data_IF_677577337999
#
_entry.id   IF_677577337999
#
_cell.length_a   1.000
_cell.length_b   1.000
_cell.length_c   1.000
_cell.angle_alpha   90.00
_cell.angle_beta   90.00
_cell.angle_gamma   90.00
#
_symmetry.space_group_name_H-M   'P 1'
#
loop_
_entity.id
_entity.type
_entity.pdbx_description
1 polymer ?
#
# COMPACT_ATOMS: atom_id res chain seq x y z
N UNK A 1 -6.05 -41.71 5.98
CA UNK A 1 -5.05 -40.07 5.98
C UNK A 1 -5.75 -39.69 7.56
N UNK A 2 -4.36 -39.27 8.32
CA UNK A 2 -5.05 -38.51 9.66
C UNK A 2 -4.81 -36.82 9.31
N UNK A 3 -6.11 -37.19 10.48
CA UNK A 3 -6.26 -35.45 10.52
C UNK A 3 -5.01 -34.62 10.40
N UNK A 4 -3.95 -35.07 11.26
CA UNK A 4 -2.92 -34.49 11.46
C UNK A 4 -2.16 -34.38 10.21
N UNK A 5 -2.13 -35.02 9.11
CA UNK A 5 -1.44 -35.24 7.93
C UNK A 5 -2.31 -34.28 6.82
N UNK A 6 -3.22 -33.89 6.82
CA UNK A 6 -4.16 -32.85 6.34
C UNK A 6 -3.77 -31.62 6.37
N UNK A 7 -3.81 -31.35 8.07
CA UNK A 7 -3.54 -29.93 8.49
C UNK A 7 -1.78 -29.67 8.14
N UNK A 8 -1.00 -30.30 8.27
CA UNK A 8 0.25 -30.24 7.88
C UNK A 8 0.36 -29.74 6.66
N UNK A 9 -0.43 -30.52 5.45
CA UNK A 9 -0.14 -30.34 4.19
C UNK A 9 -0.50 -28.76 3.80
N UNK A 10 -1.82 -28.63 4.62
CA UNK A 10 -2.22 -27.36 4.55
C UNK A 10 -1.24 -26.16 5.06
N UNK A 11 -0.69 -26.24 5.99
CA UNK A 11 0.40 -25.44 6.66
C UNK A 11 1.28 -25.26 5.54
N UNK A 12 2.05 -26.38 5.02
CA UNK A 12 2.89 -26.25 3.82
C UNK A 12 2.61 -25.32 2.21
N UNK A 13 0.73 -25.53 2.20
CA UNK A 13 0.45 -24.34 1.17
C UNK A 13 0.65 -23.31 1.48
N UNK A 14 0.54 -22.93 2.43
CA UNK A 14 0.01 -21.50 3.48
C UNK A 14 1.69 -20.71 3.20
N UNK A 15 2.38 -21.79 3.61
CA UNK A 15 4.06 -21.20 3.65
C UNK A 15 4.33 -20.47 2.26
N UNK A 16 4.28 -21.47 1.16
CA UNK A 16 4.80 -21.65 0.12
C UNK A 16 4.17 -20.76 -0.66
N UNK A 17 2.44 -20.08 -0.78
CA UNK A 17 1.87 -19.38 -0.83
C UNK A 17 2.82 -17.62 -0.52
N UNK A 18 3.55 -17.43 0.23
CA UNK A 18 4.29 -16.20 0.62
C UNK A 18 4.87 -15.96 -0.61
N UNK A 19 5.12 -16.62 -1.38
CA UNK A 19 5.94 -16.37 -2.74
C UNK A 19 5.35 -15.48 -3.77
N UNK A 20 3.70 -15.67 -3.57
CA UNK A 20 2.65 -15.42 -3.90
C UNK A 20 2.14 -13.94 -3.79
N UNK A 21 1.98 -14.09 -2.73
CA UNK A 21 1.25 -12.99 -1.76
C UNK A 21 2.18 -11.94 -1.67
N UNK A 22 3.47 -11.97 -1.04
CA UNK A 22 4.44 -10.65 -0.47
C UNK A 22 5.67 -10.56 -1.59
N UNK A 23 4.59 -9.65 -2.82
CA UNK A 23 5.22 -9.36 -3.82
C UNK A 23 6.60 -8.28 -3.24
N UNK A 24 8.08 -8.59 -3.43
CA UNK A 24 9.03 -7.32 -3.08
C UNK A 24 8.59 -6.45 -4.13
N UNK A 25 8.05 -5.31 -4.23
CA UNK A 25 8.06 -3.93 -5.05
C UNK A 25 9.46 -3.39 -5.05
N UNK A 26 10.49 -3.01 -5.83
CA UNK A 26 11.57 -2.36 -6.23
C UNK A 26 11.18 -1.05 -5.16
N UNK A 27 12.65 -0.64 -4.34
CA UNK A 27 12.74 0.03 -3.08
C UNK A 27 12.25 1.77 -4.06
N UNK A 28 13.07 1.63 -5.22
CA UNK A 28 12.67 3.28 -6.13
C UNK A 28 11.18 3.70 -6.55
N UNK A 29 10.35 2.35 -6.77
CA UNK A 29 9.34 2.95 -6.92
C UNK A 29 8.43 3.80 -6.31
N UNK A 30 7.83 3.30 -4.86
CA UNK A 30 7.25 4.56 -4.05
C UNK A 30 7.59 6.11 -4.38
N UNK A 31 8.81 6.02 -4.65
CA UNK A 31 9.56 7.70 -4.88
C UNK A 31 9.62 8.02 -5.84
N UNK A 32 9.22 7.64 -6.98
CA UNK A 32 8.97 7.82 -8.68
C UNK A 32 7.92 8.65 -8.78
N UNK A 33 6.67 8.33 -7.77
CA UNK A 33 5.66 9.57 -8.22
C UNK A 33 5.58 10.70 -7.66
N UNK A 34 6.53 10.69 -6.33
CA UNK A 34 6.73 12.04 -5.40
C UNK A 34 7.90 13.14 -6.10
N UNK A 35 8.55 12.34 -6.84
CA UNK A 35 9.82 13.14 -7.71
C UNK A 35 8.84 13.49 -8.96
N UNK A 36 8.01 12.67 -9.17
CA UNK A 36 7.45 13.37 -10.77
C UNK A 36 6.35 14.59 -10.35
N UNK A 37 5.59 14.58 -9.47
CA UNK A 37 4.83 15.46 -8.93
C UNK A 37 5.74 16.53 -8.06
N UNK A 38 6.62 16.71 -7.56
CA UNK A 38 7.46 17.98 -7.11
C UNK A 38 7.89 18.08 -8.22
N UNK A 39 8.53 17.31 -9.62
CA UNK A 39 8.88 18.41 -10.88
C UNK A 39 7.95 18.74 -11.77
N UNK A 40 6.78 18.12 -11.43
CA UNK A 40 5.47 19.08 -11.82
C UNK A 40 5.55 20.63 -11.24
N UNK A 41 5.42 20.42 -10.38
CA UNK A 41 4.89 21.24 -9.55
C UNK A 41 6.01 22.56 -9.78
N UNK A 42 7.35 22.25 -9.92
CA UNK A 42 8.39 22.83 -10.05
C UNK A 42 8.40 23.82 -11.46
N UNK A 43 7.87 22.74 -12.42
CA UNK A 43 7.50 23.48 -13.49
C UNK A 43 6.20 24.16 -13.77
N UNK A 44 5.26 24.12 -13.36
CA UNK A 44 3.89 24.59 -13.22
C UNK A 44 4.31 26.01 -12.19
N UNK A 45 5.26 26.43 -11.41
CA UNK A 45 5.60 27.61 -10.79
C UNK A 45 6.35 28.22 -11.55
N UNK A 46 7.62 27.85 -12.45
CA UNK A 46 8.29 28.32 -13.75
C UNK A 46 7.35 28.68 -14.86
N UNK A 47 6.31 28.33 -14.86
CA UNK A 47 5.45 28.63 -15.97
C UNK A 47 4.39 29.73 -15.43
N UNK A 48 4.19 29.80 -14.70
CA UNK A 48 3.04 31.16 -13.96
C UNK A 48 4.48 32.25 -13.72
N UNK A 49 5.72 31.86 -13.17
CA UNK A 49 6.64 33.20 -13.11
C UNK A 49 6.89 34.08 -14.22
N UNK A 50 6.77 33.08 -15.05
CA UNK A 50 7.54 33.29 -16.47
C UNK A 50 6.02 34.44 -17.23
N UNK A 51 4.94 33.74 -17.01
CA UNK A 51 3.61 34.64 -17.52
C UNK A 51 3.53 35.55 -16.41
N UNK A 52 3.97 35.91 -15.95
CA UNK A 52 3.29 37.04 -14.68
C UNK A 52 4.93 38.16 -14.85
N UNK A 53 6.03 37.65 -15.43
CA UNK A 53 7.39 38.59 -16.30
C UNK A 53 6.28 39.61 -16.94
N UNK A 54 6.38 38.30 -18.03
CA UNK A 54 6.42 38.85 -19.56
C UNK A 54 4.76 40.33 -19.89
N UNK A 55 3.95 39.91 -18.68
CA UNK A 55 3.13 40.47 -18.69
C UNK A 55 3.41 41.96 -17.94
N UNK A 56 4.51 42.03 -16.83
CA UNK A 56 5.21 43.53 -16.91
C UNK A 56 6.06 44.20 -17.37
N UNK A 57 6.34 43.60 -18.69
CA UNK A 57 7.45 44.11 -19.73
C UNK A 57 6.85 44.72 -21.11
N UNK A 58 5.17 44.51 -21.32
CA UNK A 58 4.79 45.33 -22.46
C UNK A 58 4.59 46.79 -22.18
N UNK A 59 5.87 47.24 -23.06
CA UNK A 59 6.35 48.60 -23.67
C UNK A 59 7.37 48.02 -24.44
N UNK A 60 7.32 48.74 -25.56
CA UNK A 60 8.19 47.97 -26.90
C UNK A 60 8.12 46.67 -27.81
N UNK A 61 7.41 47.02 -28.90
CA UNK A 61 6.96 45.53 -29.79
C UNK A 61 8.12 45.08 -30.63
N UNK A 62 7.67 43.46 -30.76
CA UNK A 62 8.15 42.93 -32.17
C UNK A 62 7.78 41.65 -32.24
N UNK A 63 6.65 42.01 -33.01
CA UNK A 63 5.84 40.36 -33.27
C UNK A 63 6.46 39.18 -33.88
N UNK A 64 7.79 38.87 -33.29
CA UNK A 64 8.89 37.67 -34.09
C UNK A 64 8.49 36.76 -32.34
N UNK A 65 8.89 37.86 -31.27
CA UNK A 65 9.17 37.23 -29.82
C UNK A 65 7.77 36.53 -29.21
N UNK A 66 7.04 37.57 -30.06
CA UNK A 66 5.34 37.13 -28.77
C UNK A 66 5.29 35.72 -29.43
N UNK A 67 4.92 35.13 -30.70
CA UNK A 67 5.51 33.75 -30.67
C UNK A 67 6.45 32.32 -30.27
N UNK A 68 6.99 33.14 -29.96
CA UNK A 68 8.33 32.08 -29.19
C UNK A 68 7.67 32.03 -27.58
N UNK A 69 6.57 33.23 -27.33
CA UNK A 69 6.78 33.42 -25.77
C UNK A 69 5.97 32.33 -26.02
N UNK A 70 4.73 32.43 -26.25
CA UNK A 70 3.08 31.64 -26.37
C UNK A 70 3.72 30.24 -26.36
N UNK A 71 4.70 29.75 -27.45
CA UNK A 71 5.48 28.41 -27.94
C UNK A 71 5.60 27.74 -26.62
N UNK A 72 6.57 28.62 -25.39
CA UNK A 72 7.07 27.96 -24.70
C UNK A 72 6.17 28.40 -23.35
N UNK A 73 5.23 29.24 -23.31
CA UNK A 73 4.32 28.65 -22.11
C UNK A 73 4.03 27.55 -22.32
N UNK A 74 2.84 26.89 -23.74
CA UNK A 74 2.31 25.75 -24.16
C UNK A 74 3.08 24.59 -23.57
N UNK A 75 4.18 24.36 -24.40
CA UNK A 75 4.88 23.43 -23.90
C UNK A 75 5.46 23.06 -22.51
N UNK A 76 5.18 24.45 -21.41
CA UNK A 76 5.46 24.23 -19.79
C UNK A 76 4.43 23.63 -19.68
N UNK A 77 3.34 23.63 -19.81
CA UNK A 77 2.00 23.82 -20.13
C UNK A 77 1.90 21.84 -19.66
N UNK A 78 2.21 21.73 -20.79
CA UNK A 78 1.85 20.39 -21.82
C UNK A 78 3.06 19.32 -20.41
N UNK A 79 3.98 20.06 -20.34
CA UNK A 79 5.13 18.90 -19.91
C UNK A 79 4.74 19.12 -18.48
N UNK A 80 4.19 19.56 -17.42
CA UNK A 80 3.43 19.50 -16.67
C UNK A 80 2.16 18.77 -16.26
N UNK A 81 1.69 18.49 -17.19
CA UNK A 81 0.18 18.55 -17.16
C UNK A 81 0.59 16.26 -17.55
N UNK A 82 1.55 16.23 -18.33
CA UNK A 82 2.34 14.77 -18.71
C UNK A 82 3.04 14.47 -17.10
N UNK A 83 3.58 15.37 -16.79
CA UNK A 83 4.24 14.68 -15.68
C UNK A 83 3.67 14.16 -14.30
N UNK A 84 2.30 15.47 -13.94
CA UNK A 84 1.58 14.84 -12.88
C UNK A 84 0.27 14.04 -13.15
N UNK A 85 0.40 13.68 -14.27
CA UNK A 85 -0.96 12.62 -14.98
C UNK A 85 0.46 11.47 -14.79
N UNK A 86 1.29 11.27 -15.17
CA UNK A 86 2.47 10.17 -15.50
C UNK A 86 2.57 9.47 -13.90
N UNK A 87 2.71 11.24 -12.82
CA UNK A 87 3.24 10.94 -10.97
C UNK A 87 1.64 9.92 -10.44
N UNK A 88 0.44 10.39 -10.70
CA UNK A 88 -0.68 10.52 -10.53
C UNK A 88 -0.97 8.79 -10.63
N UNK A 89 -0.88 8.49 -12.06
CA UNK A 89 -0.75 6.48 -12.22
C UNK A 89 -0.08 5.97 -11.83
N UNK A 90 0.98 6.44 -11.52
CA UNK A 90 1.97 5.41 -11.16
C UNK A 90 1.74 5.81 -9.54
N UNK A 91 1.17 6.68 -8.91
CA UNK A 91 0.65 6.68 -7.15
C UNK A 91 -0.09 5.60 -7.32
N UNK A 92 -1.13 5.63 -8.17
CA UNK A 92 -2.42 4.53 -8.07
C UNK A 92 -1.94 3.46 -7.52
N UNK A 93 -1.07 2.97 -8.86
CA UNK A 93 -0.55 1.36 -9.22
C UNK A 93 0.51 1.14 -7.69
N UNK A 94 1.26 2.11 -7.13
CA UNK A 94 1.69 1.48 -5.53
C UNK A 94 1.13 1.48 -4.44
N UNK A 95 -0.16 2.49 -4.29
CA UNK A 95 -0.85 2.31 -3.63
C UNK A 95 -1.88 1.25 -3.48
N UNK A 96 -2.12 0.39 -4.55
CA UNK A 96 -3.18 -0.32 -4.73
C UNK A 96 -2.63 -1.45 -4.34
N UNK A 97 -0.97 -1.73 -4.98
CA UNK A 97 -0.16 -2.67 -4.91
C UNK A 97 0.33 -2.79 -3.17
N UNK A 98 0.71 -1.89 -2.50
CA UNK A 98 0.87 -1.71 -0.89
C UNK A 98 -0.34 -2.03 -0.19
N UNK A 99 -1.80 -1.61 -0.68
CA UNK A 99 -2.93 -2.43 0.31
C UNK A 99 -2.96 -3.35 -0.09
N UNK A 100 -2.94 -3.72 -1.37
CA UNK A 100 -3.51 -5.34 -1.27
C UNK A 100 -2.27 -6.24 -0.74
N UNK A 101 -1.11 -6.00 -1.19
CA UNK A 101 0.09 -6.91 -0.31
C UNK A 101 -0.60 -6.56 1.19
N UNK A 102 -0.78 -5.76 1.96
CA UNK A 102 -1.21 -6.10 3.49
C UNK A 102 -2.37 -6.74 3.45
N UNK A 103 -3.49 -6.98 2.65
CA UNK A 103 -4.66 -7.42 2.97
C UNK A 103 -3.89 -9.41 2.42
N UNK A 104 -3.43 -9.55 1.35
CA UNK A 104 -3.00 -10.42 1.29
C UNK A 104 -1.92 -11.51 2.45
N UNK A 105 -1.10 -10.13 2.90
CA UNK A 105 -0.29 -11.23 3.76
C UNK A 105 -0.74 -11.22 4.82
N UNK A 106 -1.91 -10.50 5.38
CA UNK A 106 -2.20 -10.73 6.71
C UNK A 106 -3.69 -11.84 6.56
N UNK A 107 -4.70 -11.60 5.91
CA UNK A 107 -5.58 -12.80 5.22
C UNK A 107 -4.77 -14.33 5.57
N UNK A 108 -3.56 -14.66 4.69
CA UNK A 108 -2.81 -15.78 4.57
C UNK A 108 -2.43 -15.94 6.07
N UNK A 109 -1.60 -14.71 6.50
CA UNK A 109 -0.61 -15.28 7.63
C UNK A 109 -2.09 -15.74 8.87
N UNK A 110 -3.12 -15.50 8.48
CA UNK A 110 -4.00 -15.55 9.87
C UNK A 110 -4.26 -16.64 9.37
N UNK A 111 -4.60 -17.67 8.25
CA UNK A 111 -5.37 -18.31 8.17
C UNK A 111 -4.05 -19.31 8.30
N UNK A 112 -3.05 -19.17 7.75
CA UNK A 112 -1.37 -20.06 8.77
C UNK A 112 -1.30 -20.23 9.87
N UNK A 113 -2.09 -19.36 10.73
CA UNK A 113 -2.12 -19.90 12.52
C UNK A 113 -2.96 -20.31 12.89
N UNK A 114 -4.25 -20.47 12.01
CA UNK A 114 -5.52 -21.05 12.25
C UNK A 114 -5.00 -22.74 12.08
N UNK A 115 -4.16 -23.34 11.08
CA UNK A 115 -4.10 -24.56 10.90
C UNK A 115 -2.93 -25.01 11.36
N UNK A 116 -2.01 -23.84 12.52
CA UNK A 116 -0.86 -24.27 13.10
C UNK A 116 -1.42 -24.96 14.51
N UNK A 117 -2.24 -23.99 14.89
CA UNK A 117 -3.78 -24.01 16.22
C UNK A 117 -4.23 -25.14 16.31
N UNK A 118 -4.34 -25.85 15.19
CA UNK A 118 -5.81 -26.79 14.38
C UNK A 118 -4.59 -28.44 14.64
N UNK A 119 -3.16 -28.02 14.12
CA UNK A 119 -2.44 -28.87 14.03
C UNK A 119 -1.49 -29.15 15.49
N UNK A 120 -1.54 -28.41 16.01
CA UNK A 120 -0.94 -28.49 17.47
C UNK A 120 -1.88 -29.12 18.28
N UNK A 121 -3.47 -29.02 18.61
CA UNK A 121 -4.33 -29.40 19.05
C UNK A 121 -4.46 -30.75 18.82
N UNK A 122 -4.80 -31.37 18.03
CA UNK A 122 -4.39 -33.00 17.35
C UNK A 122 -3.82 -33.67 17.72
N UNK A 123 -2.06 -32.89 17.80
CA UNK A 123 -0.81 -33.13 18.34
C UNK A 123 -1.70 -33.61 19.82
N UNK A 124 -0.99 -32.79 20.41
CA UNK A 124 -1.78 -33.03 21.54
C UNK A 124 -2.62 -33.84 22.10
N UNK A 125 -3.75 -33.87 21.77
CA UNK A 125 -4.37 -34.88 22.36
C UNK A 125 -4.37 -36.13 22.20
N UNK A 126 -3.22 -36.70 20.38
CA UNK A 126 -3.02 -37.73 20.65
C UNK A 126 -1.71 -38.30 21.06
N UNK A 127 -1.24 -37.69 21.88
CA UNK A 127 0.12 -37.42 23.08
C UNK A 127 -0.85 -37.69 24.20
N UNK A 128 -2.38 -37.35 24.29
CA UNK A 128 -2.68 -37.44 25.48
C UNK A 128 -2.31 -36.31 26.54
N UNK A 129 -1.68 -35.44 25.98
CA UNK A 129 -1.96 -33.64 26.33
C UNK A 129 -3.53 -32.78 26.46
N UNK A 130 -3.88 -32.56 27.33
CA UNK A 130 -5.26 -31.72 27.10
C UNK A 130 -4.57 -30.10 26.82
N UNK A 131 -4.69 -29.56 25.42
CA UNK A 131 -4.19 -28.48 25.15
C UNK A 131 -5.89 -27.86 24.74
N UNK A 132 -6.63 -28.40 25.34
CA UNK A 132 -7.68 -27.60 24.76
C UNK A 132 -8.13 -26.06 25.72
N UNK A 133 -7.30 -25.08 26.82
CA UNK A 133 -7.39 -23.99 27.33
C UNK A 133 -6.44 -23.20 26.17
N UNK A 134 -5.11 -23.79 26.01
CA UNK A 134 -4.54 -22.88 24.77
C UNK A 134 -5.24 -22.92 23.18
N UNK A 135 -5.61 -24.02 23.07
CA UNK A 135 -6.01 -23.92 21.62
C UNK A 135 -7.65 -23.08 21.65
N UNK A 136 -8.27 -22.96 22.97
CA UNK A 136 -9.47 -22.22 23.22
C UNK A 136 -8.57 -20.38 23.11
N UNK A 137 -7.71 -19.96 23.80
CA UNK A 137 -7.19 -18.92 24.08
C UNK A 137 -6.47 -18.19 22.71
N UNK A 138 -5.81 -19.16 21.90
CA UNK A 138 -5.27 -18.87 20.40
C UNK A 138 -6.59 -18.90 19.39
N UNK A 139 -7.76 -19.46 19.76
CA UNK A 139 -8.71 -19.49 18.78
C UNK A 139 -9.64 -17.91 19.04
N UNK A 140 -9.86 -17.61 20.38
CA UNK A 140 -10.17 -16.22 20.65
C UNK A 140 -9.12 -14.99 19.98
N UNK A 141 -7.97 -14.94 20.27
CA UNK A 141 -6.94 -14.23 19.85
C UNK A 141 -6.92 -14.48 18.54
N UNK A 142 -7.25 -14.99 17.59
CA UNK A 142 -7.19 -15.29 16.17
C UNK A 142 -8.42 -14.39 15.56
N UNK A 143 -9.46 -14.67 15.80
CA UNK A 143 -10.88 -14.39 16.22
C UNK A 143 -10.54 -12.59 15.98
N UNK A 144 -10.01 -12.10 17.30
CA UNK A 144 -9.72 -10.75 17.74
C UNK A 144 -8.71 -10.38 16.43
N UNK A 145 -8.29 -11.43 15.68
CA UNK A 145 -7.38 -10.76 14.77
C UNK A 145 -8.09 -10.36 13.54
N UNK A 146 -8.68 -11.45 13.37
CA UNK A 146 -9.57 -11.11 11.68
C UNK A 146 -10.61 -10.17 11.94
N UNK A 147 -11.47 -9.78 12.92
CA UNK A 147 -11.76 -8.33 13.07
C UNK A 147 -11.04 -7.67 13.49
N UNK A 148 -10.53 -7.26 13.65
CA UNK A 148 -9.09 -6.31 13.55
C UNK A 148 -8.88 -5.26 12.37
N UNK A 149 -8.77 -6.52 11.67
CA UNK A 149 -7.99 -6.54 10.27
C UNK A 149 -8.80 -6.62 9.55
N UNK A 150 -9.72 -5.64 9.28
CA UNK A 150 -11.02 -5.45 8.21
C UNK A 150 -10.18 -5.16 6.88
N UNK A 151 -10.38 -5.89 6.01
CA UNK A 151 -10.28 -6.19 5.00
C UNK A 151 -10.20 -4.71 3.91
N UNK A 152 -9.41 -3.61 3.50
CA UNK A 152 -9.91 -2.75 2.45
C UNK A 152 -9.91 -2.84 0.96
N UNK A 153 -10.78 -2.23 0.02
CA UNK A 153 -10.88 -2.35 -1.31
C UNK A 153 -9.70 -1.77 -1.95
N UNK A 154 -8.67 -2.20 -2.81
CA UNK A 154 -7.26 -1.66 -2.89
C UNK A 154 -7.49 -0.81 -3.65
N UNK A 155 -8.82 -0.82 -4.58
CA UNK A 155 -8.92 -0.05 -5.74
C UNK A 155 -9.42 1.16 -5.29
N UNK A 156 -10.80 1.35 -4.46
CA UNK A 156 -11.09 2.41 -3.81
C UNK A 156 -9.94 3.26 -3.30
N UNK A 157 -9.40 2.46 -2.30
CA UNK A 157 -8.56 3.63 -1.35
C UNK A 157 -7.34 4.15 -2.15
N UNK A 158 -6.54 3.48 -3.22
CA UNK A 158 -5.74 3.77 -4.18
C UNK A 158 -6.14 5.08 -4.93
N UNK A 159 -7.41 5.05 -5.51
CA UNK A 159 -8.44 6.39 -5.79
C UNK A 159 -8.76 7.37 -5.42
N UNK A 160 -8.97 7.25 -4.01
CA UNK A 160 -9.47 8.39 -3.21
C UNK A 160 -8.38 9.13 -3.22
N UNK A 161 -7.18 9.26 -3.25
CA UNK A 161 -6.31 10.75 -3.56
C UNK A 161 -6.81 11.41 -4.25
N UNK A 162 -6.95 10.67 -5.37
CA UNK A 162 -7.27 11.83 -6.89
C UNK A 162 -8.09 12.93 -6.14
N UNK A 163 -9.28 12.99 -5.35
CA UNK A 163 -10.09 13.99 -5.09
C UNK A 163 -9.16 15.06 -4.61
N UNK A 164 -9.58 16.18 -5.45
CA UNK A 164 -8.89 17.32 -5.05
C UNK A 164 -9.11 17.80 -3.70
N UNK A 165 -8.31 18.62 -3.09
CA UNK A 165 -8.09 19.25 -1.74
C UNK A 165 -7.88 18.08 -0.95
N UNK A 166 -9.09 16.94 -1.10
CA UNK A 166 -8.63 16.09 0.47
C UNK A 166 -7.84 14.96 0.30
N UNK A 167 -7.45 14.70 -1.15
CA UNK A 167 -6.84 13.51 -1.36
C UNK A 167 -5.27 13.77 -1.22
N UNK A 168 -4.60 14.72 -0.24
CA UNK A 168 -3.42 14.82 0.67
C UNK A 168 -3.68 14.15 1.77
N UNK A 169 -4.57 14.23 2.68
CA UNK A 169 -4.90 13.94 3.80
C UNK A 169 -5.34 12.40 3.72
N UNK A 170 -6.18 12.49 2.52
CA UNK A 170 -6.36 10.51 2.41
C UNK A 170 -5.24 9.59 1.97
N UNK A 171 -3.96 10.55 1.54
CA UNK A 171 -2.85 9.62 1.30
C UNK A 171 -1.77 9.39 2.52
N UNK A 172 -2.04 10.38 3.46
CA UNK A 172 -1.23 10.63 4.39
C UNK A 172 -1.77 9.53 5.50
N UNK A 173 -3.03 9.59 5.52
CA UNK A 173 -4.03 8.23 6.02
C UNK A 173 -3.92 7.03 5.66
N UNK A 174 -3.64 6.81 4.37
CA UNK A 174 -3.08 5.51 3.86
C UNK A 174 -2.28 4.82 4.11
N UNK A 175 -0.87 6.09 4.32
CA UNK A 175 0.07 5.67 4.84
C UNK A 175 0.11 5.73 6.63
N UNK A 176 -0.51 6.40 7.49
CA UNK A 176 -0.65 6.00 8.39
C UNK A 176 -1.34 4.42 9.09
N UNK A 177 -2.14 4.79 8.06
CA UNK A 177 -2.99 2.74 8.16
C UNK A 177 -1.86 1.92 7.87
N UNK A 178 -1.28 1.82 6.86
CA UNK A 178 -0.66 0.52 6.41
C UNK A 178 0.71 0.37 7.35
N UNK A 179 1.44 2.09 8.22
CA UNK A 179 2.36 1.22 9.51
C UNK A 179 1.98 0.61 10.43
N UNK A 180 0.63 1.51 11.02
CA UNK A 180 -0.23 0.94 12.35
C UNK A 180 -0.75 -0.35 11.99
N UNK A 181 -1.52 -0.96 10.75
CA UNK A 181 -1.38 -1.94 10.94
C UNK A 181 -0.38 -3.15 10.70
N UNK A 182 1.07 -2.37 10.32
CA UNK A 182 2.29 -3.67 9.97
C UNK A 182 2.58 -3.87 11.32
N UNK A 183 2.73 -2.99 12.04
CA UNK A 183 3.18 -2.64 13.36
C UNK A 183 1.94 -3.70 14.54
N UNK A 184 0.93 -3.51 14.44
CA UNK A 184 0.10 -4.17 15.34
C UNK A 184 0.41 -5.78 14.74
N UNK A 185 -0.05 -5.98 13.41
CA UNK A 185 0.36 -7.34 13.41
C UNK A 185 1.70 -8.07 13.50
N UNK A 186 2.77 -7.17 14.01
CA UNK A 186 3.91 -8.05 14.46
C UNK A 186 3.96 -7.99 15.75
N UNK A 187 2.84 -7.52 16.31
CA UNK A 187 3.05 -7.67 17.91
C UNK A 187 2.20 -8.58 18.68
N UNK A 188 1.05 -9.09 17.31
CA UNK A 188 0.02 -10.23 17.52
C UNK A 188 0.67 -11.27 17.12
N UNK A 189 1.75 -11.62 16.24
CA UNK A 189 2.54 -12.55 15.93
C UNK A 189 3.20 -12.87 16.76
N UNK A 190 4.08 -11.50 17.36
CA UNK A 190 4.85 -12.06 18.54
C UNK A 190 4.14 -12.73 19.70
N UNK A 191 3.03 -12.57 20.38
CA UNK A 191 2.09 -12.67 21.44
C UNK A 191 1.79 -14.35 20.35
N UNK A 192 0.91 -14.40 19.98
CA UNK A 192 1.06 -15.73 19.21
C UNK A 192 2.16 -16.81 19.46
N UNK A 193 3.23 -16.64 18.60
CA UNK A 193 4.15 -17.32 19.06
C UNK A 193 5.26 -17.79 20.29
N UNK A 194 4.76 -16.80 21.38
CA UNK A 194 5.11 -16.73 22.58
C UNK A 194 4.68 -17.69 23.24
N UNK A 195 3.29 -18.11 22.91
CA UNK A 195 2.19 -19.61 23.11
C UNK A 195 2.66 -20.89 22.52
N UNK A 196 3.22 -20.76 21.83
CA UNK A 196 3.34 -21.92 20.86
C UNK A 196 5.12 -22.88 21.06
#
# INVERSE_FOLDING_TARGET
MTAEYVLFEHIKTYIMKRLETDYKMPIILPYIPILLIITSTIIMILSLTYTISTYEYEYEVILQEIVMEEAVQEVLIALFIILYITGAVINIYVLYKWIKRRNDHIGRTYILYTYVKDFMYELGKKRGLDLSIDALMLDRELKEWHVDFRERNPILWALLPLIPYIGLVILFYIYHFLNKDFRKHWIREAAILNRI
#
